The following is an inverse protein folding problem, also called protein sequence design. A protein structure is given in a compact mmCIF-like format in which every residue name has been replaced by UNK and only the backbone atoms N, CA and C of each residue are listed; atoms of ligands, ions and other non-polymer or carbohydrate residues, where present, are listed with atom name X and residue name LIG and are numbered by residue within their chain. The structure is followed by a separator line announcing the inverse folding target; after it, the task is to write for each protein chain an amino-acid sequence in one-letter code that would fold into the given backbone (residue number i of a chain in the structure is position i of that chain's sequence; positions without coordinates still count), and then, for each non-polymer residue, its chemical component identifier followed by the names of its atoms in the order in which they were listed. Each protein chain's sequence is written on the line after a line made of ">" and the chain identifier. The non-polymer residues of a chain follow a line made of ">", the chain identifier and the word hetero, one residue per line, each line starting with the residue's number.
data_IF_657656718367
#
_entry.id   IF_657656718367
#
_cell.length_a   1.000
_cell.length_b   1.000
_cell.length_c   1.000
_cell.angle_alpha   90.00
_cell.angle_beta   90.00
_cell.angle_gamma   90.00
#
_symmetry.space_group_name_H-M   'P 1'
#
loop_
_entity.id
_entity.type
_entity.pdbx_description
1 polymer ?
#
# COMPACT_ATOMS: atom_id res chain seq x y z
N UNK A 1 -22.21 -3.49 -18.21
CA UNK A 1 -20.98 -2.94 -17.25
C UNK A 1 -20.44 -2.11 -18.06
N UNK A 2 -20.55 -1.68 -19.31
CA UNK A 2 -19.55 -0.62 -19.78
C UNK A 2 -20.59 0.64 -19.04
N UNK A 3 -21.51 1.03 -18.67
CA UNK A 3 -22.56 1.95 -18.44
C UNK A 3 -22.03 2.38 -17.12
N UNK A 4 -22.10 1.60 -16.02
CA UNK A 4 -21.71 1.67 -14.53
C UNK A 4 -20.24 2.60 -14.59
N UNK A 5 -19.04 1.89 -15.05
CA UNK A 5 -17.81 2.96 -15.67
C UNK A 5 -17.92 4.05 -15.66
N UNK A 6 -18.89 4.33 -16.64
CA UNK A 6 -18.42 5.74 -17.60
C UNK A 6 -19.27 6.51 -16.07
N UNK A 7 -20.47 6.07 -15.53
CA UNK A 7 -21.09 7.10 -14.11
C UNK A 7 -19.97 7.15 -13.11
N UNK A 8 -19.62 6.22 -12.79
CA UNK A 8 -18.66 5.97 -11.20
C UNK A 8 -17.59 7.22 -12.11
N UNK A 9 -17.10 7.16 -13.10
CA UNK A 9 -16.31 8.52 -13.82
C UNK A 9 -16.54 9.60 -13.53
N UNK A 10 -17.77 9.99 -14.08
CA UNK A 10 -18.38 11.50 -14.01
C UNK A 10 -18.58 11.53 -13.08
N UNK A 11 -18.58 10.96 -11.58
CA UNK A 11 -19.36 11.15 -10.35
C UNK A 11 -17.89 11.19 -9.88
N UNK A 12 -16.77 10.90 -10.15
CA UNK A 12 -15.56 11.24 -9.59
C UNK A 12 -14.92 10.45 -8.68
N UNK A 13 -16.10 8.78 -8.55
CA UNK A 13 -15.68 7.67 -8.01
C UNK A 13 -14.93 6.59 -8.49
N UNK A 14 -14.42 6.95 -10.08
CA UNK A 14 -13.19 6.11 -10.60
C UNK A 14 -11.98 6.66 -9.92
N UNK A 15 -10.88 5.82 -10.23
CA UNK A 15 -9.40 6.48 -9.83
C UNK A 15 -8.76 7.20 -10.45
N UNK A 16 -8.41 7.84 -10.36
CA UNK A 16 -7.67 8.66 -11.71
C UNK A 16 -6.94 8.19 -12.34
N UNK A 17 -5.43 8.81 -13.33
CA UNK A 17 -4.83 7.79 -14.27
C UNK A 17 -3.38 7.71 -13.56
N UNK A 18 -3.20 8.84 -12.15
CA UNK A 18 -2.08 8.51 -11.22
C UNK A 18 -2.83 7.68 -10.24
N UNK A 19 -3.64 8.08 -9.88
CA UNK A 19 -4.34 6.97 -8.84
C UNK A 19 -3.80 5.55 -9.60
N UNK A 20 -4.10 4.99 -10.59
CA UNK A 20 -4.04 3.57 -11.22
C UNK A 20 -2.76 3.57 -11.89
N UNK A 21 -1.84 4.69 -11.72
CA UNK A 21 -0.05 4.27 -12.03
C UNK A 21 0.74 3.87 -9.93
N UNK A 22 -0.28 4.71 -9.51
CA UNK A 22 -0.03 4.26 -7.85
C UNK A 22 -0.47 2.51 -7.48
N UNK A 23 -1.70 2.53 -7.78
CA UNK A 23 -2.07 1.31 -7.24
C UNK A 23 -1.57 -0.30 -8.58
N UNK A 24 -0.52 0.29 -9.13
CA UNK A 24 0.20 -0.54 -10.35
C UNK A 24 1.31 -0.78 -9.41
N UNK A 25 2.18 0.43 -9.09
CA UNK A 25 3.51 0.27 -8.04
C UNK A 25 3.26 -0.25 -7.00
N UNK A 26 2.71 0.18 -6.14
CA UNK A 26 1.56 -0.84 -5.18
C UNK A 26 1.48 -2.46 -5.50
N UNK A 27 1.39 -2.45 -6.30
CA UNK A 27 0.92 -4.02 -6.16
C UNK A 27 2.20 -4.95 -7.03
N UNK A 28 3.80 -4.02 -7.07
CA UNK A 28 4.70 -4.89 -7.34
C UNK A 28 5.55 -4.85 -6.30
N UNK A 29 5.31 -4.48 -5.00
CA UNK A 29 6.11 -4.15 -3.96
C UNK A 29 6.47 -5.51 -2.91
N UNK A 30 4.69 -5.63 -2.21
CA UNK A 30 4.59 -6.84 -1.28
C UNK A 30 3.41 -7.42 -1.55
N UNK A 31 3.63 -8.66 -1.48
CA UNK A 31 2.29 -9.90 -1.94
C UNK A 31 0.83 -9.57 -1.61
N UNK A 32 0.83 -8.91 -0.50
CA UNK A 32 -0.62 -8.67 0.43
C UNK A 32 -0.61 -6.86 0.47
N UNK A 33 -0.05 -6.12 -0.12
CA UNK A 33 -0.17 -4.40 -0.35
C UNK A 33 -1.23 -4.11 -1.57
N UNK A 34 -2.10 -3.52 -0.83
CA UNK A 34 -3.13 -3.29 -1.71
C UNK A 34 -3.65 -1.65 -1.12
N UNK A 35 -4.30 -1.04 -2.56
CA UNK A 35 -5.28 -0.08 -2.28
C UNK A 35 -6.94 0.09 -1.91
N UNK A 36 -7.04 0.28 -0.75
CA UNK A 36 -7.84 0.48 -0.63
C UNK A 36 -9.34 1.52 -0.15
N UNK A 37 -8.60 3.20 -0.44
CA UNK A 37 -8.77 4.16 -0.73
C UNK A 37 -7.68 5.24 -1.04
N UNK A 38 -8.31 6.51 -1.52
CA UNK A 38 -7.34 7.42 -1.71
C UNK A 38 -6.74 7.24 -1.14
N UNK A 39 -5.55 7.45 -1.07
CA UNK A 39 -3.87 7.73 -0.55
C UNK A 39 -3.99 6.29 0.57
N UNK A 40 -4.75 5.37 0.84
CA UNK A 40 -4.67 4.28 1.64
C UNK A 40 -4.73 2.98 1.22
N UNK A 41 -3.28 2.59 1.64
CA UNK A 41 -3.26 0.82 1.68
C UNK A 41 -3.18 0.23 2.67
N UNK A 42 -3.59 -1.33 2.34
CA UNK A 42 -3.38 -2.66 3.53
C UNK A 42 -2.28 -3.04 3.10
N UNK A 43 -1.91 -3.92 4.09
CA UNK A 43 -0.76 -4.83 3.95
C UNK A 43 -0.67 -5.54 4.93
N UNK A 44 -0.47 -6.86 4.96
CA UNK A 44 -0.24 -8.08 6.27
C UNK A 44 0.73 -7.38 6.74
N UNK A 45 1.47 -7.56 7.97
CA UNK A 45 2.47 -7.56 8.50
C UNK A 45 3.15 -8.49 8.51
N UNK A 46 2.48 -9.81 8.47
CA UNK A 46 3.02 -10.85 8.34
C UNK A 46 4.45 -10.86 7.26
N UNK A 47 4.04 -10.44 6.25
CA UNK A 47 4.32 -10.37 4.99
C UNK A 47 5.93 -8.98 5.23
N UNK A 48 5.85 -8.22 6.21
CA UNK A 48 6.31 -6.63 6.17
C UNK A 48 7.93 -7.43 7.14
N UNK A 49 7.41 -8.07 7.63
CA UNK A 49 8.27 -8.69 8.82
C UNK A 49 8.98 -10.01 8.16
N UNK A 50 8.97 -10.73 6.92
CA UNK A 50 10.13 -11.10 6.60
C UNK A 50 10.78 -10.63 5.22
N UNK A 51 10.84 -9.19 5.11
CA UNK A 51 11.85 -8.14 4.16
C UNK A 51 13.00 -7.87 5.63
N UNK A 52 14.00 -8.08 4.65
CA UNK A 52 15.68 -8.20 4.80
C UNK A 52 15.65 -6.66 5.70
N UNK A 53 15.25 -5.80 5.48
CA UNK A 53 15.36 -4.32 5.66
C UNK A 53 14.53 -3.90 6.97
N UNK A 54 13.42 -4.57 6.75
CA UNK A 54 12.44 -4.50 8.20
C UNK A 54 13.03 -5.20 9.33
N UNK A 55 13.88 -6.27 9.29
CA UNK A 55 14.32 -6.72 10.43
C UNK A 55 15.78 -6.16 10.29
N UNK A 56 16.53 -5.50 9.53
CA UNK A 56 17.74 -4.07 10.01
C UNK A 56 16.93 -3.43 10.84
N UNK A 57 15.52 -2.68 10.48
CA UNK A 57 15.18 -1.56 11.17
C UNK A 57 14.97 -1.33 12.77
N UNK A 58 14.30 -2.79 12.47
CA UNK A 58 13.75 -3.47 13.85
C UNK A 58 14.71 -3.45 14.85
N UNK A 59 15.94 -4.42 14.71
CA UNK A 59 17.28 -4.23 15.75
C UNK A 59 17.42 -3.08 15.69
N UNK A 60 17.53 -2.41 15.24
CA UNK A 60 17.32 -0.24 15.28
C UNK A 60 16.96 0.13 16.33
N UNK A 61 15.69 -0.09 16.47
CA UNK A 61 14.46 0.28 16.70
C UNK A 61 15.22 -0.48 18.49
N UNK A 62 15.23 -1.45 18.54
CA UNK A 62 15.00 -1.98 19.69
C UNK A 62 16.39 -1.89 20.74
N UNK A 63 17.15 -1.27 19.91
CA UNK A 63 18.26 -0.77 20.16
C UNK A 63 18.14 0.92 21.46
N UNK A 64 17.46 1.32 20.85
CA UNK A 64 16.88 2.77 20.99
C UNK A 64 15.93 2.40 22.12
N UNK A 65 15.82 1.79 22.52
CA UNK A 65 14.45 1.27 23.51
C UNK A 65 15.33 0.86 24.67
N UNK A 66 16.30 0.21 24.44
CA UNK A 66 17.01 -0.27 25.98
C UNK A 66 18.00 0.78 26.37
N UNK A 67 18.50 2.02 25.77
CA UNK A 67 19.61 2.72 25.79
C UNK A 67 18.96 4.03 26.96
N UNK A 68 17.19 3.82 26.98
CA UNK A 68 16.27 4.13 27.81
C UNK A 68 15.68 3.58 29.02
#
# INVERSE_FOLDING_TARGET
>A
MFLMGILFGLLGLSPSDDERKVMETVKKSYSSLRVVGRGTVVINPADVIKDDNFKVYYKKAAEIVKEK
#
